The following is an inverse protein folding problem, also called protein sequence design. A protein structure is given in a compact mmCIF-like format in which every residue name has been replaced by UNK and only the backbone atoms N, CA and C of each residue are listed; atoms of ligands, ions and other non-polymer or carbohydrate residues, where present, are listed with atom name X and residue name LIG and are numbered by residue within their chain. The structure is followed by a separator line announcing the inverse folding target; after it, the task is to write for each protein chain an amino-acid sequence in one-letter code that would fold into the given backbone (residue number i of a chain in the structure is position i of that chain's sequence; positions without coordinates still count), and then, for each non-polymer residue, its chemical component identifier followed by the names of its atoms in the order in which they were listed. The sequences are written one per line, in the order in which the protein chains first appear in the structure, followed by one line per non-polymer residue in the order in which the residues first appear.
data_IF_653304965065
#
_entry.id   IF_653304965065
#
_cell.length_a   1.000
_cell.length_b   1.000
_cell.length_c   1.000
_cell.angle_alpha   90.00
_cell.angle_beta   90.00
_cell.angle_gamma   90.00
#
_symmetry.space_group_name_H-M   'P 1'
#
loop_
_entity.id
_entity.type
_entity.pdbx_description
1 polymer ?
#
# COMPACT_ATOMS: atom_id res chain seq x y z
N UNK A 1 1.22 -1.17 7.36
CA UNK A 1 2.11 -1.01 6.22
C UNK A 1 1.73 -2.30 5.06
N UNK A 2 1.17 -2.23 4.12
CA UNK A 2 1.43 -3.29 3.24
C UNK A 2 2.49 -3.14 2.19
N UNK A 3 2.65 -4.64 1.52
CA UNK A 3 3.82 -4.27 0.69
C UNK A 3 3.19 -5.25 -0.64
N UNK A 4 3.83 -4.63 -1.48
CA UNK A 4 3.93 -5.42 -2.85
C UNK A 4 4.85 -5.74 -3.42
N UNK A 5 5.64 -6.26 -4.33
CA UNK A 5 6.56 -6.86 -5.03
C UNK A 5 6.63 -7.15 -6.69
N UNK A 6 6.10 -6.15 -7.58
CA UNK A 6 5.67 -6.90 -9.16
C UNK A 6 7.04 -7.46 -9.80
N UNK A 7 8.21 -7.84 -8.66
CA UNK A 7 8.52 -8.99 -9.56
C UNK A 7 8.42 -10.42 -9.37
N UNK A 8 7.62 -9.91 -8.08
CA UNK A 8 7.12 -11.58 -7.47
C UNK A 8 6.13 -11.71 -8.01
N UNK A 9 5.30 -11.04 -8.09
CA UNK A 9 3.51 -11.04 -8.16
C UNK A 9 2.90 -9.92 -9.32
N UNK A 10 2.59 -10.58 -9.99
CA UNK A 10 1.25 -9.70 -11.07
C UNK A 10 0.20 -8.95 -10.06
N UNK A 11 0.21 -7.86 -10.59
CA UNK A 11 -0.75 -6.61 -10.07
C UNK A 11 -2.30 -7.36 -10.46
N UNK A 12 -3.60 -8.09 -10.05
CA UNK A 12 -4.38 -8.31 -10.46
C UNK A 12 -6.06 -8.20 -9.47
N UNK A 13 -5.85 -7.21 -8.69
CA UNK A 13 -6.75 -6.53 -8.33
C UNK A 13 -7.86 -5.98 -9.48
N UNK A 14 -8.79 -5.27 -9.09
CA UNK A 14 -9.81 -4.28 -9.91
C UNK A 14 -8.84 -3.52 -10.93
N UNK A 15 -9.13 -3.51 -12.23
CA UNK A 15 -8.38 -3.20 -13.25
C UNK A 15 -7.37 -3.49 -14.03
N UNK A 16 -7.45 -4.95 -13.80
CA UNK A 16 -6.93 -6.46 -14.24
C UNK A 16 -5.49 -6.41 -13.95
N UNK A 17 -4.57 -4.89 -14.19
CA UNK A 17 -3.27 -4.71 -13.82
C UNK A 17 -3.28 -3.47 -13.37
N UNK A 18 -1.59 -3.11 -12.63
CA UNK A 18 -1.41 -2.43 -11.85
C UNK A 18 -1.83 -0.64 -12.53
N UNK A 19 -1.29 -0.87 -13.93
CA UNK A 19 -1.83 0.37 -14.71
C UNK A 19 -3.19 1.09 -14.24
N UNK A 20 -4.12 -0.29 -14.77
CA UNK A 20 -5.50 -0.35 -14.96
C UNK A 20 -6.22 0.11 -13.15
N UNK A 21 -5.65 -0.57 -12.19
CA UNK A 21 -6.18 0.74 -11.34
C UNK A 21 -5.68 1.21 -11.10
N UNK A 22 -4.48 1.80 -11.22
CA UNK A 22 -4.14 3.43 -10.93
C UNK A 22 -5.31 4.56 -12.16
N UNK A 23 -5.45 3.79 -13.47
CA UNK A 23 -6.58 4.49 -13.85
C UNK A 23 -8.06 4.20 -13.10
N UNK A 24 -8.25 3.50 -12.99
CA UNK A 24 -9.25 3.51 -11.94
C UNK A 24 -9.47 4.26 -11.02
N UNK A 25 -8.67 4.24 -10.02
CA UNK A 25 -8.68 5.47 -8.90
C UNK A 25 -8.64 6.84 -9.52
N UNK A 26 -7.76 7.01 -10.36
CA UNK A 26 -7.58 8.33 -10.99
C UNK A 26 -8.80 9.06 -11.41
N UNK A 27 -9.81 7.92 -11.79
CA UNK A 27 -11.35 8.47 -12.16
C UNK A 27 -12.39 8.35 -11.45
N UNK A 28 -11.83 8.36 -9.67
CA UNK A 28 -12.33 8.58 -8.77
C UNK A 28 -13.06 7.53 -8.54
N UNK A 29 -12.85 6.19 -8.93
CA UNK A 29 -13.22 4.65 -8.11
C UNK A 29 -12.65 4.21 -7.21
N UNK A 30 -13.23 3.95 -6.32
CA UNK A 30 -12.15 2.73 -5.31
C UNK A 30 -11.93 1.09 -5.91
N UNK A 31 -10.72 0.77 -5.10
CA UNK A 31 -10.20 -0.62 -5.41
C UNK A 31 -10.39 -1.34 -4.33
N UNK A 32 -11.56 -2.70 -4.09
CA UNK A 32 -11.32 -3.05 -2.82
C UNK A 32 -10.87 -4.95 -3.15
N UNK A 33 -9.74 -4.90 -2.09
CA UNK A 33 -9.18 -6.00 -2.26
C UNK A 33 -8.98 -7.06 -1.19
N UNK A 34 -8.78 -8.23 -0.79
CA UNK A 34 -8.01 -9.09 0.44
C UNK A 34 -6.59 -9.21 0.53
N UNK A 35 -5.89 -8.60 1.26
CA UNK A 35 -4.82 -8.15 0.86
C UNK A 35 -4.17 -9.18 2.24
N UNK A 36 -3.12 -9.96 1.81
CA UNK A 36 -1.83 -10.53 2.75
C UNK A 36 -2.07 -9.68 3.94
N UNK A 37 -1.79 -10.19 5.34
CA UNK A 37 -1.34 -9.55 6.13
C UNK A 37 0.17 -10.04 7.23
N UNK A 38 0.58 -10.92 6.45
CA UNK A 38 2.00 -11.58 6.85
C UNK A 38 1.46 -12.33 7.81
N UNK A 39 2.07 -11.98 8.87
CA UNK A 39 2.20 -13.13 10.08
C UNK A 39 1.07 -12.19 11.46
N UNK A 40 0.84 -10.72 11.14
CA UNK A 40 -0.08 -10.19 11.80
C UNK A 40 -1.23 -10.98 11.65
N UNK A 41 -2.39 -11.22 12.95
CA UNK A 41 -3.49 -11.65 12.90
C UNK A 41 -4.68 -10.88 13.66
N UNK A 42 -4.09 -9.83 14.23
CA UNK A 42 -4.99 -8.37 15.07
C UNK A 42 -4.15 -7.43 14.68
N UNK A 43 -5.30 -6.42 15.61
CA UNK A 43 -4.97 -5.23 16.04
C UNK A 43 -4.99 -4.18 14.81
N UNK A 44 -5.84 -4.33 13.88
CA UNK A 44 -6.25 -3.35 12.77
C UNK A 44 -7.98 -3.57 12.86
N UNK A 45 -8.38 -1.95 12.79
CA UNK A 45 -9.76 -1.45 13.29
C UNK A 45 -9.92 -1.48 11.70
N UNK A 46 -11.63 -1.21 11.50
CA UNK A 46 -12.59 -0.50 10.65
C UNK A 46 -11.98 1.49 10.64
N UNK A 47 -11.39 1.48 9.53
CA UNK A 47 -10.90 2.73 8.57
C UNK A 47 -9.52 3.11 9.48
N UNK A 48 -8.86 2.08 9.85
CA UNK A 48 -7.33 2.38 9.70
C UNK A 48 -6.88 2.68 8.34
N UNK A 49 -6.15 3.54 8.60
CA UNK A 49 -4.96 3.95 7.67
C UNK A 49 -3.94 2.71 7.38
N UNK A 50 -3.46 2.51 6.00
CA UNK A 50 -2.95 1.78 5.08
C UNK A 50 -2.06 2.69 4.14
N UNK A 51 -0.74 2.16 3.86
CA UNK A 51 0.34 2.50 2.93
C UNK A 51 0.49 1.57 1.77
N UNK A 52 0.99 1.47 1.11
CA UNK A 52 1.24 0.19 0.04
C UNK A 52 2.58 1.07 -0.43
N UNK A 53 3.61 -0.21 0.54
CA UNK A 53 5.27 0.00 0.00
C UNK A 53 5.41 -0.84 -1.22
N UNK A 54 5.76 -0.63 -2.54
CA UNK A 54 6.44 -0.72 -3.73
C UNK A 54 7.52 -1.50 -3.54
N UNK A 55 7.84 -2.86 -3.91
CA UNK A 55 9.14 -2.93 -3.56
C UNK A 55 9.52 -3.85 -4.44
N UNK A 56 11.24 -4.92 -4.43
CA UNK A 56 11.81 -5.54 -5.63
C UNK A 56 12.67 -4.13 -6.82
N UNK A 57 12.10 -3.90 -7.74
CA UNK A 57 12.73 -3.28 -9.01
C UNK A 57 12.16 -1.34 -8.79
N UNK A 58 13.02 -0.76 -9.06
CA UNK A 58 12.49 1.12 -9.27
C UNK A 58 11.83 1.24 -9.73
N UNK A 59 11.06 2.58 -9.84
CA UNK A 59 10.85 3.22 -8.50
C UNK A 59 10.02 2.54 -7.31
N UNK A 60 10.86 2.35 -6.39
CA UNK A 60 10.37 1.57 -5.15
C UNK A 60 9.78 2.88 -4.04
N UNK A 61 8.78 2.24 -3.24
CA UNK A 61 8.38 3.38 -2.37
C UNK A 61 7.02 3.58 -2.10
N UNK A 62 6.33 4.10 -1.63
CA UNK A 62 4.82 4.26 -1.43
C UNK A 62 4.05 4.87 -2.52
N UNK A 63 3.37 4.07 -2.94
CA UNK A 63 2.62 3.73 -4.00
C UNK A 63 1.03 3.95 -4.23
N UNK A 64 0.66 3.42 -2.39
CA UNK A 64 -0.91 3.42 -2.69
C UNK A 64 -1.25 3.84 -1.08
N UNK A 65 -2.71 3.86 -0.75
CA UNK A 65 -3.17 4.54 0.47
C UNK A 65 -4.39 4.51 0.51
N UNK A 66 -5.09 3.47 1.68
CA UNK A 66 -6.35 3.21 2.12
C UNK A 66 -6.77 3.03 3.27
N UNK A 67 -8.02 2.49 3.39
CA UNK A 67 -8.41 1.81 4.66
C UNK A 67 -8.71 0.56 4.85
N UNK A 68 -8.43 -0.31 6.21
CA UNK A 68 -9.44 -1.32 6.40
C UNK A 68 -10.26 -1.27 6.88
N UNK A 69 -11.40 -1.97 6.31
CA UNK A 69 -13.46 -2.25 6.33
C UNK A 69 -13.59 -2.57 7.51
N UNK A 70 -12.97 -3.74 7.90
CA UNK A 70 -14.15 -4.62 8.96
C UNK A 70 -13.47 -5.06 10.00
N UNK A 71 -12.39 -4.74 10.46
CA UNK A 71 -11.12 -5.10 11.36
C UNK A 71 -11.21 -6.51 10.82
N UNK A 72 -11.17 -7.27 10.49
CA UNK A 72 -11.16 -8.62 10.51
C UNK A 72 -9.81 -9.08 9.55
N UNK A 73 -8.69 -9.95 10.12
CA UNK A 73 -8.00 -10.69 9.88
C UNK A 73 -8.35 -12.38 9.87
N UNK A 74 -8.76 -12.74 8.91
CA UNK A 74 -9.29 -14.30 8.35
C UNK A 74 -8.12 -14.91 7.63
N UNK A 75 -8.01 -16.45 8.06
CA UNK A 75 -7.09 -16.85 7.68
C UNK A 75 -7.53 -17.86 6.54
N UNK A 76 -6.96 -17.39 5.92
CA UNK A 76 -7.57 -18.38 3.86
C UNK A 76 -6.18 -18.97 3.11
N UNK A 77 -6.35 -19.56 2.47
CA UNK A 77 -5.34 -19.91 1.22
C UNK A 77 -3.90 -19.38 0.97
N UNK A 78 -2.94 -19.71 0.77
CA UNK A 78 -2.10 -19.10 0.69
C UNK A 78 -1.63 -18.45 -0.72
N UNK A 79 -1.46 -17.15 -1.30
CA UNK A 79 -1.36 -16.56 -2.60
C UNK A 79 -0.46 -16.99 -3.46
N UNK A 80 0.80 -17.86 -3.40
CA UNK A 80 1.57 -18.58 -4.08
C UNK A 80 1.51 -20.29 -3.76
N UNK A 81 0.91 -20.74 -2.84
CA UNK A 81 1.17 -22.26 -2.27
C UNK A 81 -0.45 -22.73 -1.88
N UNK A 82 -0.75 -23.49 -2.44
CA UNK A 82 -2.11 -24.17 -2.31
C UNK A 82 -2.07 -24.81 -1.01
N UNK A 83 -1.02 -25.74 -0.38
CA UNK A 83 -1.07 -26.11 0.53
C UNK A 83 -0.72 -25.56 2.12
N UNK A 84 -0.55 -23.84 1.74
CA UNK A 84 -0.11 -22.91 2.65
C UNK A 84 -1.38 -22.03 3.16
N UNK A 85 -1.25 -21.52 4.10
CA UNK A 85 -1.98 -20.61 5.09
C UNK A 85 -1.65 -19.04 4.91
N UNK A 86 -2.17 -18.01 4.94
CA UNK A 86 -1.65 -16.89 4.68
C UNK A 86 -2.82 -16.10 5.59
N UNK A 87 -3.05 -15.04 6.36
CA UNK A 87 -3.73 -13.90 6.79
C UNK A 87 -4.29 -13.33 5.84
N UNK A 88 -5.79 -12.74 6.15
CA UNK A 88 -5.96 -11.37 5.04
C UNK A 88 -6.45 -10.51 5.96
N UNK A 89 -6.95 -9.34 5.08
CA UNK A 89 -7.83 -8.77 5.74
C UNK A 89 -8.07 -7.70 4.39
N UNK A 90 -9.06 -7.27 4.66
CA UNK A 90 -10.67 -6.38 3.43
C UNK A 90 -9.88 -5.14 3.58
N UNK A 91 -9.72 -4.89 2.24
CA UNK A 91 -9.17 -3.39 2.42
C UNK A 91 -9.65 -2.55 1.27
N UNK A 92 -9.66 -1.11 1.34
CA UNK A 92 -10.22 -0.13 0.20
C UNK A 92 -9.03 0.73 -0.30
N UNK A 93 -8.50 0.69 -1.15
CA UNK A 93 -7.48 1.71 -1.49
C UNK A 93 -8.69 2.87 -2.56
N UNK A 94 -7.54 3.66 -1.72
CA UNK A 94 -8.74 5.51 -1.80
C UNK A 94 -7.52 6.51 -2.67
N UNK A 95 -6.26 5.42 -2.88
CA UNK A 95 -5.03 6.16 -3.84
C UNK A 95 -4.19 4.99 -4.37
N UNK A 96 -4.08 5.22 -5.86
CA UNK A 96 -3.12 4.24 -6.40
C UNK A 96 -2.39 5.02 -7.27
N UNK A 97 -1.08 5.33 -7.49
CA UNK A 97 -0.67 6.13 -8.50
C UNK A 97 0.64 5.39 -9.20
N UNK A 98 1.11 6.24 -10.29
CA UNK A 98 2.37 5.79 -11.10
C UNK A 98 3.68 5.80 -9.64
N UNK A 99 4.41 5.02 -10.08
CA UNK A 99 5.49 4.58 -9.04
C UNK A 99 6.56 5.98 -9.33
N UNK A 100 6.56 6.82 -10.41
CA UNK A 100 6.93 7.92 -10.49
C UNK A 100 6.04 9.31 -9.69
N UNK A 101 5.10 8.98 -9.49
CA UNK A 101 4.05 10.13 -8.60
C UNK A 101 4.08 9.26 -6.84
N UNK A 102 4.33 8.27 -6.60
CA UNK A 102 4.51 8.33 -5.36
C UNK A 102 5.87 8.64 -4.42
N UNK A 103 6.37 7.87 -3.25
CA UNK A 103 7.15 8.64 -2.53
C UNK A 103 7.81 7.56 -2.44
N UNK A 104 9.58 8.23 -3.04
CA UNK A 104 10.45 7.05 -3.25
C UNK A 104 11.32 6.54 -1.69
N UNK A 105 11.46 4.94 -1.98
CA UNK A 105 12.17 4.83 -0.69
C UNK A 105 13.44 5.99 0.08
N UNK A 106 14.11 6.30 -1.12
CA UNK A 106 15.01 7.36 -0.39
C UNK A 106 15.16 8.56 0.52
N UNK A 107 13.64 9.13 -0.31
CA UNK A 107 13.26 10.05 0.76
C UNK A 107 12.18 9.72 2.04
N UNK A 108 12.36 8.34 1.83
CA UNK A 108 11.41 8.00 3.27
C UNK A 108 12.32 7.45 4.24
N UNK A 109 13.57 6.91 4.01
CA UNK A 109 14.77 7.08 4.43
C UNK A 109 15.06 7.91 5.39
N UNK A 110 15.01 9.32 4.86
CA UNK A 110 15.66 10.39 5.43
C UNK A 110 14.52 11.11 6.20
N UNK A 111 13.35 11.17 5.48
CA UNK A 111 12.46 11.98 6.61
C UNK A 111 11.33 11.27 6.99
N UNK A 112 10.83 10.06 7.36
CA UNK A 112 11.02 9.01 7.77
C UNK A 112 11.27 7.83 9.08
N UNK A 113 12.51 8.22 9.29
CA UNK A 113 13.61 7.29 9.82
C UNK A 113 13.07 6.40 10.37
N UNK A 114 11.96 6.52 11.45
CA UNK A 114 11.26 5.80 12.22
C UNK A 114 10.82 4.64 11.73
N UNK A 115 10.79 4.40 10.85
CA UNK A 115 10.43 2.89 9.83
C UNK A 115 11.68 2.00 9.34
N UNK A 116 11.01 0.58 9.14
CA UNK A 116 11.64 -0.26 8.61
C UNK A 116 11.67 -0.76 7.52
N UNK A 117 12.21 0.42 6.39
CA UNK A 117 11.74 0.53 5.00
C UNK A 117 12.44 0.01 4.18
N UNK A 118 13.65 -0.52 4.31
CA UNK A 118 14.75 -1.82 3.83
C UNK A 118 14.54 -3.22 4.28
N UNK A 119 14.05 -3.14 5.66
CA UNK A 119 13.95 -4.40 6.42
C UNK A 119 12.32 -4.68 6.62
N UNK A 120 11.52 -4.55 6.04
CA UNK A 120 10.27 -4.64 6.13
C UNK A 120 10.22 -5.69 4.66
N UNK A 121 9.73 -6.97 4.85
CA UNK A 121 9.66 -7.85 3.29
C UNK A 121 8.44 -8.12 3.02
N UNK A 122 7.50 -8.54 4.25
CA UNK A 122 6.09 -8.43 4.35
C UNK A 122 4.94 -7.48 4.78
N UNK A 123 3.91 -8.04 4.47
CA UNK A 123 2.66 -6.73 4.57
C UNK A 123 2.16 -6.80 6.14
N UNK A 124 1.93 -6.52 6.98
CA UNK A 124 0.82 -6.34 8.24
C UNK A 124 1.76 -5.52 9.62
N UNK A 125 3.20 -4.91 9.10
CA UNK A 125 3.46 -4.07 9.71
C UNK A 125 3.46 -2.53 10.44
N UNK A 126 3.51 -2.71 11.28
CA UNK A 126 2.85 -0.98 12.04
C UNK A 126 3.49 0.01 11.91
N UNK A 127 3.19 1.27 11.43
CA UNK A 127 3.67 2.39 11.90
C UNK A 127 3.58 2.74 13.18
N UNK A 128 4.61 3.36 13.41
CA UNK A 128 4.38 3.84 15.26
C UNK A 128 5.09 5.18 15.53
N UNK A 129 4.96 5.48 16.60
CA UNK A 129 5.14 7.34 16.80
C UNK A 129 5.17 8.04 15.60
N UNK A 130 6.21 8.87 15.81
CA UNK A 130 6.09 10.06 15.03
C UNK A 130 6.60 9.75 13.68
N UNK A 131 6.78 8.88 13.08
CA UNK A 131 7.02 8.17 11.77
C UNK A 131 5.39 8.03 11.38
N UNK A 132 4.02 8.03 12.09
CA UNK A 132 3.05 8.28 11.80
C UNK A 132 2.78 9.24 11.16
N UNK A 133 3.08 10.52 11.51
CA UNK A 133 2.75 11.86 11.39
C UNK A 133 3.26 12.51 10.25
N UNK A 134 4.89 11.90 10.50
CA UNK A 134 5.81 12.12 9.11
C UNK A 134 5.58 11.43 7.66
N UNK A 135 4.75 10.19 8.24
CA UNK A 135 4.55 9.72 6.90
C UNK A 135 2.96 10.43 5.97
N UNK A 136 1.89 10.82 6.62
CA UNK A 136 0.96 10.94 6.27
C UNK A 136 1.40 12.66 6.33
N UNK A 137 2.00 13.33 6.74
CA UNK A 137 2.20 14.38 6.03
C UNK A 137 2.66 14.51 4.70
N UNK A 138 3.84 13.88 4.57
CA UNK A 138 4.60 13.53 2.84
C UNK A 138 3.69 12.89 2.05
N UNK A 139 2.81 12.26 2.69
CA UNK A 139 1.80 11.25 1.44
C UNK A 139 1.10 12.09 0.73
N UNK A 140 0.37 13.16 1.76
CA UNK A 140 -0.72 14.00 1.72
C UNK A 140 -0.27 15.34 0.44
N UNK A 141 0.91 15.17 1.12
CA UNK A 141 1.83 16.72 -0.08
C UNK A 141 1.86 16.27 -1.01
N UNK A 142 2.43 15.00 -1.46
CA UNK A 142 2.73 13.98 -2.74
C UNK A 142 1.26 13.84 -3.22
N UNK A 143 -0.05 13.88 -2.77
CA UNK A 143 -0.71 13.70 -3.62
C UNK A 143 -1.50 14.95 -3.72
N UNK A 144 -1.27 16.19 -3.12
CA UNK A 144 -1.63 16.79 -3.36
C UNK A 144 -1.03 17.90 -4.90
N UNK A 145 0.23 17.59 -5.04
CA UNK A 145 1.31 17.84 -5.95
C UNK A 145 0.68 17.05 -7.31
N UNK A 146 0.36 15.64 -7.09
CA UNK A 146 -0.11 14.56 -8.86
C UNK A 146 -1.13 14.95 -8.79
N UNK A 147 -2.17 15.75 -8.10
CA UNK A 147 -3.29 15.97 -8.31
C UNK A 147 -3.56 17.86 -9.07
N UNK A 148 -2.70 18.33 -8.75
CA UNK A 148 -2.82 19.68 -9.43
C UNK A 148 -1.85 19.21 -11.22
N UNK A 149 -0.51 18.40 -11.57
CA UNK A 149 0.19 18.60 -12.22
C UNK A 149 -1.09 17.67 -13.52
N UNK A 150 -2.04 16.46 -12.73
CA UNK A 150 -3.11 16.10 -13.68
C UNK A 150 -4.11 17.07 -14.21
N UNK A 151 -4.59 18.34 -13.39
CA UNK A 151 -5.28 19.45 -14.09
C UNK A 151 -4.43 20.20 -14.97
N UNK A 152 -3.60 20.12 -15.25
CA UNK A 152 -2.92 20.54 -16.07
C UNK A 152 -2.35 20.44 -17.35
N UNK A 153 -2.82 19.29 -17.55
CA UNK A 153 -2.59 18.54 -19.02
C UNK A 153 -3.80 18.40 -19.89
#
# INVERSE_FOLDING_TARGET
MLTWNPDSYDWEEEGGNYEGGVARIASGATIKAMWSMGARRYGVEPGDRFYLLRQGVEPRGIVGSGYFTDGQIDEDVHWDDPDKTAWYAEVVFEFLVDPADGLPTSQLLDEVPGFGWNTTYASGNEVRGEAVDQLEHMWKEAMTRTKHHRRRG
#
